data_IF_239925644455
#
_entry.id   IF_239925644455
#
_cell.length_a   1.000
_cell.length_b   1.000
_cell.length_c   1.000
_cell.angle_alpha   90.00
_cell.angle_beta   90.00
_cell.angle_gamma   90.00
#
_symmetry.space_group_name_H-M   'P 1'
#
loop_
_entity.id
_entity.type
_entity.pdbx_description
1 polymer ?
#
# COMPACT_ATOMS: atom_id res chain seq x y z
N UNK A 1 -20.52 19.85 2.01
CA UNK A 1 -19.72 18.66 1.64
C UNK A 1 -20.86 18.33 0.15
N UNK A 2 -20.25 18.33 -1.20
CA UNK A 2 -21.11 17.96 -2.64
C UNK A 2 -20.47 16.48 -2.15
N UNK A 3 -21.65 15.20 -2.09
CA UNK A 3 -21.34 14.11 -2.33
C UNK A 3 -21.24 13.66 -3.40
N UNK A 4 -19.75 13.57 -3.97
CA UNK A 4 -19.67 13.01 -5.81
C UNK A 4 -19.17 11.97 -5.85
N UNK A 5 -20.62 10.86 -5.88
CA UNK A 5 -20.89 9.63 -6.70
C UNK A 5 -20.43 9.69 -8.23
N UNK A 6 -19.45 9.08 -8.20
CA UNK A 6 -18.69 9.54 -9.92
C UNK A 6 -19.01 7.84 -10.38
N UNK A 7 -19.60 7.39 -10.99
CA UNK A 7 -19.58 5.95 -11.74
C UNK A 7 -18.60 5.82 -13.15
N UNK A 8 -17.93 6.90 -13.28
CA UNK A 8 -16.97 7.00 -14.11
C UNK A 8 -16.53 8.29 -14.59
N UNK A 9 -15.12 8.72 -14.18
CA UNK A 9 -14.55 9.50 -14.94
C UNK A 9 -13.15 9.18 -15.72
N UNK A 10 -13.35 9.02 -16.80
CA UNK A 10 -12.26 9.22 -17.60
C UNK A 10 -11.72 10.46 -18.09
N UNK A 11 -11.05 11.71 -17.39
CA UNK A 11 -10.05 12.06 -17.58
C UNK A 11 -8.91 12.33 -18.45
N UNK A 12 -9.08 12.03 -19.76
CA UNK A 12 -8.09 12.08 -20.55
C UNK A 12 -7.63 13.39 -20.77
N UNK A 13 -6.75 13.76 -19.78
CA UNK A 13 -5.45 14.91 -20.02
C UNK A 13 -4.30 14.19 -20.18
N UNK A 14 -3.94 14.58 -21.51
CA UNK A 14 -2.41 13.54 -22.07
C UNK A 14 -1.59 14.59 -21.40
N UNK A 15 -0.79 13.36 -20.42
CA UNK A 15 0.11 13.54 -19.50
C UNK A 15 1.26 13.02 -19.83
N UNK A 16 2.04 13.22 -20.34
CA UNK A 16 3.79 13.23 -20.48
C UNK A 16 4.39 12.24 -18.78
N UNK A 17 3.69 10.88 -19.10
CA UNK A 17 4.22 10.70 -17.73
C UNK A 17 5.50 9.70 -17.77
N UNK A 18 6.56 10.12 -17.53
CA UNK A 18 8.07 9.09 -17.47
C UNK A 18 7.52 8.00 -17.07
N UNK A 19 7.85 6.89 -17.87
CA UNK A 19 7.39 4.65 -17.65
C UNK A 19 8.42 4.85 -16.03
N UNK A 20 8.25 4.46 -15.21
CA UNK A 20 9.00 3.81 -13.85
C UNK A 20 8.65 2.50 -13.87
N UNK A 21 9.81 1.49 -13.64
CA UNK A 21 9.72 0.42 -13.78
C UNK A 21 9.91 0.04 -12.00
N UNK A 22 8.96 -1.08 -11.43
CA UNK A 22 8.73 -1.73 -10.24
C UNK A 22 8.95 -3.07 -10.76
N UNK A 23 10.14 -3.53 -10.36
CA UNK A 23 10.42 -5.08 -10.43
C UNK A 23 9.99 -5.13 -12.07
N UNK A 24 8.60 -5.73 -12.20
CA UNK A 24 8.23 -6.14 -14.14
C UNK A 24 7.09 -5.04 -14.07
N UNK A 25 6.35 -4.37 -13.73
CA UNK A 25 5.83 -3.54 -13.89
C UNK A 25 6.44 -2.14 -14.14
N UNK A 26 5.77 -1.49 -14.94
CA UNK A 26 6.12 0.14 -15.60
C UNK A 26 5.06 0.84 -15.34
N UNK A 27 4.85 1.76 -14.39
CA UNK A 27 3.75 2.73 -14.73
C UNK A 27 3.45 3.36 -15.65
N UNK A 28 2.11 3.12 -16.22
CA UNK A 28 1.83 3.65 -17.60
C UNK A 28 0.53 3.83 -16.62
N UNK A 29 0.16 5.62 -16.40
CA UNK A 29 -1.24 5.70 -16.61
C UNK A 29 -2.63 5.18 -17.46
N UNK A 30 -1.78 4.92 -18.51
CA UNK A 30 -2.98 4.26 -19.41
C UNK A 30 -3.27 3.11 -18.63
N UNK A 31 -3.03 2.21 -18.39
CA UNK A 31 -2.96 1.09 -17.68
C UNK A 31 -4.13 1.27 -16.23
N UNK A 32 -4.38 2.18 -15.68
CA UNK A 32 -5.47 2.74 -14.57
C UNK A 32 -6.62 2.73 -14.41
N UNK A 33 -7.00 2.21 -13.97
CA UNK A 33 -8.68 1.61 -14.23
C UNK A 33 -9.39 3.21 -13.88
N UNK A 34 -8.85 4.17 -12.48
CA UNK A 34 -9.05 4.96 -12.11
C UNK A 34 -7.73 6.20 -11.77
N UNK A 35 -7.97 7.03 -12.44
CA UNK A 35 -6.24 7.67 -12.01
C UNK A 35 -6.98 9.31 -12.01
N UNK A 36 -5.94 9.63 -10.68
CA UNK A 36 -5.78 11.01 -10.13
C UNK A 36 -4.29 11.14 -10.10
N UNK A 37 -4.57 12.30 -10.34
CA UNK A 37 -3.16 13.03 -10.39
C UNK A 37 -3.26 15.08 -9.96
N UNK A 38 -2.28 15.09 -9.14
CA UNK A 38 -1.94 16.53 -9.02
C UNK A 38 -3.46 17.53 -8.18
N UNK A 39 -3.77 16.63 -7.28
CA UNK A 39 -5.56 16.77 -6.64
C UNK A 39 -5.60 16.25 -5.47
N UNK A 40 -6.14 16.97 -4.61
CA UNK A 40 -5.91 16.99 -2.69
C UNK A 40 -7.78 16.75 -2.83
N UNK A 41 -7.65 16.04 -1.36
CA UNK A 41 -8.94 16.00 -0.50
C UNK A 41 -10.15 15.26 -1.53
N UNK A 42 -9.99 14.23 -2.03
CA UNK A 42 -10.21 13.40 -2.28
C UNK A 42 -10.97 12.34 -1.45
N UNK A 43 -12.49 12.00 -1.32
CA UNK A 43 -12.82 10.94 -0.81
C UNK A 43 -13.81 10.21 -1.62
N UNK A 44 -12.82 9.04 -2.13
CA UNK A 44 -13.44 7.69 -2.14
C UNK A 44 -13.74 6.38 -1.59
N UNK A 45 -15.34 6.21 -2.26
CA UNK A 45 -15.97 5.23 -1.01
C UNK A 45 -16.58 4.20 -1.90
N UNK A 46 -17.09 2.76 -1.48
CA UNK A 46 -17.33 2.10 -2.26
C UNK A 46 -17.11 2.05 -3.79
N UNK A 47 -15.97 1.89 -4.00
CA UNK A 47 -15.52 1.02 -5.21
C UNK A 47 -15.39 -0.32 -5.25
N UNK A 48 -15.91 -0.86 -6.47
CA UNK A 48 -15.42 -2.11 -7.45
C UNK A 48 -14.66 -2.30 -8.34
N UNK A 49 -13.27 -2.67 -7.94
CA UNK A 49 -12.71 -2.32 -9.32
C UNK A 49 -12.04 -3.58 -9.43
N UNK A 50 -12.19 -4.69 -10.60
CA UNK A 50 -11.63 -5.58 -10.81
C UNK A 50 -10.73 -6.24 -12.55
N UNK A 51 -10.02 -6.80 -12.31
CA UNK A 51 -9.35 -7.08 -13.77
C UNK A 51 -8.82 -6.05 -14.22
N UNK A 52 -7.88 -5.64 -13.85
CA UNK A 52 -7.37 -4.24 -14.06
C UNK A 52 -5.82 -4.78 -14.06
N UNK A 53 -4.75 -3.59 -14.87
CA UNK A 53 -3.11 -3.95 -14.28
C UNK A 53 -3.16 -3.28 -12.91
N UNK A 54 -3.44 -1.75 -13.72
CA UNK A 54 -3.99 -0.99 -11.75
C UNK A 54 -5.48 -0.62 -11.90
N UNK A 55 -5.63 -1.14 -10.43
CA UNK A 55 -7.08 -0.76 -10.04
C UNK A 55 -7.56 0.71 -9.58
N UNK A 56 -7.06 1.43 -8.77
CA UNK A 56 -6.90 3.04 -8.86
C UNK A 56 -5.73 3.22 -8.33
N UNK A 57 -5.13 4.35 -8.82
CA UNK A 57 -3.92 4.94 -9.09
C UNK A 57 -3.61 6.62 -8.45
N UNK A 58 -3.17 6.87 -7.79
CA UNK A 58 -3.06 8.46 -7.14
C UNK A 58 -1.36 8.63 -7.38
N UNK A 59 -1.24 9.71 -8.26
CA UNK A 59 -0.33 10.60 -9.04
C UNK A 59 -0.35 11.46 -8.38
N UNK A 60 0.73 12.24 -6.92
CA UNK A 60 1.09 13.40 -6.79
C UNK A 60 -0.20 14.17 -6.16
N UNK A 61 -1.00 12.46 -5.51
CA UNK A 61 -2.30 12.84 -4.80
C UNK A 61 -2.00 12.93 -3.49
N UNK A 62 -2.66 14.07 -3.07
CA UNK A 62 -2.63 14.19 -1.29
C UNK A 62 -3.69 14.45 -0.34
N UNK A 63 -3.60 14.57 0.93
CA UNK A 63 -4.79 14.57 1.78
C UNK A 63 -6.12 13.63 1.90
N UNK A 64 -6.05 13.12 1.07
CA UNK A 64 -7.37 12.03 0.17
C UNK A 64 -7.35 10.44 1.05
N UNK A 65 -8.58 10.32 1.07
CA UNK A 65 -9.44 9.18 1.45
C UNK A 65 -10.02 8.33 0.80
N UNK A 66 -9.41 6.78 0.49
CA UNK A 66 -9.81 5.66 -0.22
C UNK A 66 -10.56 4.43 0.76
N UNK A 67 -12.17 4.48 0.94
CA UNK A 67 -12.15 3.47 2.07
C UNK A 67 -13.70 2.83 1.89
N UNK A 68 -13.64 1.55 2.50
CA UNK A 68 -15.06 0.78 2.16
C UNK A 68 -14.77 0.40 0.46
N UNK A 69 -13.95 -0.09 0.18
CA UNK A 69 -13.68 -0.44 -1.50
C UNK A 69 -13.76 -2.00 -1.59
N UNK A 70 -13.69 -2.60 -2.75
CA UNK A 70 -13.00 -3.83 -3.05
C UNK A 70 -12.08 -3.54 -4.46
N UNK A 71 -10.95 -4.17 -4.11
CA UNK A 71 -10.13 -4.13 -5.48
C UNK A 71 -9.41 -5.51 -5.71
N UNK A 72 -9.73 -6.39 -6.54
CA UNK A 72 -9.61 -7.41 -6.94
C UNK A 72 -9.39 -8.29 -7.77
N UNK A 73 -8.73 -9.14 -8.55
CA UNK A 73 -7.83 -9.70 -9.15
C UNK A 73 -7.22 -8.74 -11.06
N UNK A 74 -6.23 -7.55 -9.67
CA UNK A 74 -5.77 -6.78 -10.38
C UNK A 74 -4.53 -7.00 -10.43
N UNK A 75 -3.35 -6.58 -11.48
CA UNK A 75 -2.05 -7.33 -10.70
C UNK A 75 -1.53 -6.11 -9.84
N UNK A 76 -2.49 -4.54 -9.59
CA UNK A 76 -1.89 -3.79 -8.60
C UNK A 76 -3.79 -3.44 -8.25
N UNK A 77 -3.80 -3.49 -6.94
CA UNK A 77 -5.01 -3.39 -6.37
C UNK A 77 -4.99 -1.56 -6.52
N UNK A 78 -4.37 -1.26 -5.50
CA UNK A 78 -4.09 0.63 -5.50
C UNK A 78 -2.95 0.72 -5.38
N UNK A 79 -2.45 1.97 -6.26
CA UNK A 79 -1.29 2.41 -6.44
C UNK A 79 -0.99 3.83 -5.74
N UNK A 80 -0.32 4.16 -4.95
CA UNK A 80 -0.20 5.70 -4.68
C UNK A 80 1.58 5.98 -5.00
N UNK A 81 1.69 7.36 -6.12
CA UNK A 81 2.85 7.58 -5.93
C UNK A 81 2.85 8.97 -6.09
N UNK A 82 4.24 9.23 -5.54
CA UNK A 82 4.52 11.30 -5.00
C UNK A 82 3.28 11.69 -3.92
N UNK A 83 2.71 10.51 -3.39
CA UNK A 83 1.37 11.16 -2.08
C UNK A 83 1.68 11.76 -1.09
N UNK A 84 0.69 12.39 -0.90
CA UNK A 84 1.46 12.98 0.35
C UNK A 84 -0.28 12.77 1.74
N UNK A 85 -0.16 12.33 2.88
CA UNK A 85 -0.26 12.06 3.95
C UNK A 85 -2.37 11.76 3.74
N UNK A 86 -2.04 10.43 2.30
CA UNK A 86 -3.24 9.76 2.11
C UNK A 86 -3.72 8.76 3.21
N UNK A 87 -4.92 8.57 3.08
CA UNK A 87 -5.77 7.61 4.00
C UNK A 87 -6.19 6.32 3.20
N UNK A 88 -6.07 5.01 3.09
CA UNK A 88 -6.79 3.95 3.16
C UNK A 88 -7.19 3.25 3.95
N UNK A 89 -8.54 3.43 4.31
CA UNK A 89 -8.79 2.09 5.58
C UNK A 89 -10.41 1.74 4.93
N UNK A 90 -10.28 0.13 5.58
CA UNK A 90 -11.54 -0.83 5.31
C UNK A 90 -11.71 -0.72 4.12
N UNK A 91 -10.89 -1.31 3.26
CA UNK A 91 -11.00 -1.67 1.89
C UNK A 91 -10.32 -3.20 1.49
N UNK A 92 -10.93 -3.55 0.69
CA UNK A 92 -10.74 -5.43 0.59
C UNK A 92 -9.61 -5.43 -0.45
N UNK A 93 -8.70 -5.86 -0.69
CA UNK A 93 -7.46 -6.08 -1.27
C UNK A 93 -7.50 -7.76 -1.80
N UNK A 94 -8.00 -8.66 -2.82
CA UNK A 94 -7.95 -10.03 -2.90
C UNK A 94 -7.74 -10.33 -4.15
N UNK A 95 -7.14 -11.58 -4.36
CA UNK A 95 -5.89 -12.12 -5.18
C UNK A 95 -5.67 -11.13 -6.76
N UNK A 96 -5.15 -9.86 -5.98
CA UNK A 96 -4.22 -9.21 -7.06
C UNK A 96 -2.87 -9.70 -6.87
N UNK A 97 -2.10 -8.95 -7.72
CA UNK A 97 -0.37 -9.51 -7.66
C UNK A 97 0.09 -8.75 -6.49
N UNK A 98 0.04 -7.58 -6.19
CA UNK A 98 -0.15 -6.75 -5.20
C UNK A 98 -1.30 -6.05 -5.18
N UNK A 99 -1.60 -6.25 -3.86
CA UNK A 99 -2.65 -5.70 -2.89
C UNK A 99 -2.93 -4.23 -2.97
N UNK A 100 -1.02 -3.52 -2.33
CA UNK A 100 -1.20 -2.10 -2.42
C UNK A 100 0.66 -2.02 -2.28
N UNK A 101 0.32 -0.83 -3.34
CA UNK A 101 1.86 -0.43 -3.30
C UNK A 101 1.61 1.27 -2.98
N UNK A 102 2.79 1.45 -2.39
CA UNK A 102 3.42 2.91 -1.57
C UNK A 102 4.55 3.35 -2.30
N UNK A 103 4.86 4.34 -3.06
CA UNK A 103 6.10 4.77 -3.73
C UNK A 103 6.15 6.40 -3.23
N UNK A 104 7.52 6.44 -3.28
CA UNK A 104 7.84 8.22 -3.33
C UNK A 104 7.06 8.84 -2.60
N UNK A 105 5.80 8.39 -1.63
CA UNK A 105 5.51 9.12 -0.93
C UNK A 105 5.73 9.34 0.78
N UNK A 106 4.66 10.17 1.47
CA UNK A 106 5.00 10.73 2.81
C UNK A 106 3.78 10.23 3.54
N UNK A 107 3.71 10.22 4.56
CA UNK A 107 3.11 10.34 6.12
C UNK A 107 1.63 9.32 5.94
N UNK A 108 1.45 8.61 4.84
CA UNK A 108 0.42 7.75 4.27
C UNK A 108 -0.20 7.08 5.69
N UNK A 109 -1.40 6.54 5.35
CA UNK A 109 -2.25 5.78 6.57
C UNK A 109 -2.87 5.12 6.17
N UNK A 110 -2.17 3.30 6.26
CA UNK A 110 -2.95 2.16 5.75
C UNK A 110 -3.19 1.26 6.86
N UNK A 111 -4.95 1.24 6.92
CA UNK A 111 -5.31 1.63 8.52
C UNK A 111 -6.73 0.54 8.11
N UNK A 112 -6.83 -0.81 9.45
CA UNK A 112 -8.19 -1.53 9.45
C UNK A 112 -8.83 -2.34 7.66
N UNK A 113 -7.43 -2.76 6.66
CA UNK A 113 -8.02 -2.99 5.49
C UNK A 113 -7.92 -5.18 5.57
N UNK A 114 -8.24 -5.07 4.57
CA UNK A 114 -8.52 -6.85 4.73
C UNK A 114 -7.46 -7.33 3.12
N UNK A 115 -6.56 -8.03 3.11
CA UNK A 115 -5.58 -8.30 2.57
C UNK A 115 -5.32 -9.99 2.27
N UNK A 116 -6.49 -10.74 0.79
CA UNK A 116 -6.81 -11.69 0.75
C UNK A 116 -6.30 -12.53 -0.44
N UNK A 117 -5.47 -13.39 -0.20
CA UNK A 117 -4.94 -14.27 -1.14
C UNK A 117 -4.16 -13.50 -2.74
N UNK A 118 -3.49 -12.56 -2.27
CA UNK A 118 -2.84 -11.81 -2.84
C UNK A 118 -1.61 -12.37 -3.32
N UNK A 119 -1.15 -12.70 -4.33
CA UNK A 119 -0.12 -13.24 -4.99
C UNK A 119 1.49 -12.92 -4.86
N UNK A 120 2.08 -11.66 -4.86
CA UNK A 120 3.50 -11.42 -4.66
C UNK A 120 3.64 -10.31 -3.21
N UNK A 121 2.63 -9.73 -2.90
CA UNK A 121 2.70 -8.76 -1.89
C UNK A 121 1.02 -8.31 -1.18
N UNK A 122 0.80 -8.10 -0.03
CA UNK A 122 -0.20 -7.41 0.55
C UNK A 122 -0.15 -6.13 -0.04
N UNK A 123 1.34 -5.67 0.95
CA UNK A 123 1.58 -4.08 1.26
C UNK A 123 2.74 -4.29 0.78
N UNK A 124 3.29 -2.79 -0.17
CA UNK A 124 4.35 -3.09 -0.73
C UNK A 124 4.95 -1.18 -0.97
N UNK A 125 6.28 -1.03 0.50
CA UNK A 125 6.55 0.69 0.44
C UNK A 125 7.74 0.47 -0.04
N UNK A 126 7.60 1.90 -0.66
CA UNK A 126 9.22 1.83 -1.23
C UNK A 126 9.35 3.12 -1.13
N UNK A 127 10.50 3.76 -1.39
CA UNK A 127 11.45 5.29 -1.07
C UNK A 127 10.38 6.32 -0.45
N UNK A 128 9.81 5.64 0.69
CA UNK A 128 8.55 6.58 1.17
C UNK A 128 9.42 7.13 2.46
N UNK A 129 9.08 8.36 2.89
CA UNK A 129 8.97 9.00 4.04
C UNK A 129 7.87 8.79 5.32
N UNK A 130 8.23 8.32 6.41
CA UNK A 130 7.17 8.51 7.43
C UNK A 130 6.10 7.41 6.69
N UNK A 131 5.02 7.19 8.04
CA UNK A 131 3.72 6.65 7.22
C UNK A 131 3.04 5.78 8.59
N UNK A 132 1.61 5.09 8.62
CA UNK A 132 1.53 4.22 9.34
C UNK A 132 0.44 2.75 8.99
N UNK A 133 0.65 1.62 9.19
CA UNK A 133 0.50 0.44 8.81
C UNK A 133 -0.13 -0.07 9.89
N UNK A 134 -1.39 -0.12 9.91
CA UNK A 134 -2.34 -0.34 11.22
C UNK A 134 -3.49 -0.99 11.57
N UNK A 135 -3.62 -2.44 12.22
CA UNK A 135 -4.71 -2.95 12.08
C UNK A 135 -5.38 -3.47 10.90
N UNK A 136 -4.02 -3.98 9.89
CA UNK A 136 -4.53 -4.76 9.08
C UNK A 136 -4.57 -6.13 9.01
N UNK A 137 -5.59 -7.04 8.54
CA UNK A 137 -5.68 -8.49 8.22
C UNK A 137 -5.42 -8.96 6.80
N UNK A 138 -3.81 -9.52 7.06
CA UNK A 138 -3.37 -10.34 5.98
C UNK A 138 -3.36 -11.50 5.66
N UNK A 139 -3.90 -12.35 4.94
CA UNK A 139 -3.49 -13.49 4.91
C UNK A 139 -3.63 -14.26 3.54
N UNK A 140 -2.79 -15.04 3.43
CA UNK A 140 -2.66 -16.10 2.32
C UNK A 140 -1.92 -15.38 0.94
N UNK A 141 -0.70 -14.55 1.24
CA UNK A 141 0.33 -14.30 0.46
C UNK A 141 0.73 -15.86 -0.41
N UNK A 142 1.08 -15.87 -1.40
CA UNK A 142 1.07 -17.16 -1.90
C UNK A 142 2.15 -17.33 -2.76
N UNK A 143 2.97 -16.17 -3.01
CA UNK A 143 4.30 -15.91 -3.21
C UNK A 143 5.39 -15.14 -3.05
N UNK A 144 5.41 -14.20 -1.83
CA UNK A 144 6.17 -12.87 -1.53
C UNK A 144 5.50 -12.81 -0.20
N UNK A 145 5.19 -11.65 0.33
CA UNK A 145 5.37 -11.12 1.91
C UNK A 145 3.90 -10.67 2.32
N UNK A 146 3.68 -10.43 3.84
CA UNK A 146 2.69 -9.95 4.06
C UNK A 146 2.86 -8.43 3.98
N UNK A 147 3.61 -7.98 4.45
CA UNK A 147 4.39 -6.80 4.28
C UNK A 147 5.42 -6.36 4.45
N UNK A 148 6.05 -5.66 3.24
CA UNK A 148 7.42 -5.49 2.55
C UNK A 148 7.68 -3.92 2.27
N UNK A 149 8.57 -3.18 3.32
CA UNK A 149 8.87 -1.86 3.61
C UNK A 149 10.58 -1.67 2.98
N UNK A 150 10.68 -0.89 2.21
CA UNK A 150 11.94 -0.95 0.89
C UNK A 150 12.60 0.24 0.94
N UNK A 151 13.83 0.80 0.94
CA UNK A 151 14.06 1.69 1.20
C UNK A 151 13.78 3.46 1.54
N UNK A 152 12.81 2.84 2.69
CA UNK A 152 12.35 4.22 3.20
C UNK A 152 13.30 4.39 4.37
N UNK A 153 12.85 5.86 4.61
CA UNK A 153 12.87 6.86 5.96
C UNK A 153 12.13 7.30 6.94
N UNK A 154 12.15 6.82 8.35
CA UNK A 154 11.50 7.79 9.36
C UNK A 154 12.46 8.82 9.69
N UNK A 155 11.76 9.38 10.54
CA UNK A 155 12.49 10.68 12.22
C UNK A 155 11.84 9.68 13.26
N UNK A 156 12.64 10.32 14.43
CA UNK A 156 11.72 10.46 15.87
C UNK A 156 10.86 11.11 15.56
N UNK A 157 10.42 12.13 15.10
CA UNK A 157 9.29 12.27 15.12
C UNK A 157 8.09 11.99 13.99
N UNK A 158 8.54 11.54 13.08
CA UNK A 158 7.65 10.92 12.23
C UNK A 158 8.01 9.48 11.70
N UNK A 159 8.26 8.64 12.28
CA UNK A 159 8.64 7.37 12.26
C UNK A 159 7.72 6.41 11.48
N UNK A 160 8.45 5.08 10.77
CA UNK A 160 7.53 4.14 10.07
C UNK A 160 7.07 3.19 10.92
N UNK A 161 5.42 3.27 11.28
CA UNK A 161 4.84 2.75 12.83
C UNK A 161 4.39 1.68 11.66
N UNK A 162 4.40 0.22 12.36
CA UNK A 162 3.96 -1.37 12.17
C UNK A 162 3.28 -1.62 13.11
N UNK A 163 1.48 -1.41 13.51
CA UNK A 163 1.22 -1.90 14.80
C UNK A 163 -0.06 -2.68 14.29
N UNK A 164 -0.51 -3.73 15.26
CA UNK A 164 -1.40 -4.62 15.53
C UNK A 164 -1.85 -5.05 14.46
N UNK A 165 -1.14 -5.23 13.24
CA UNK A 165 -1.36 -6.43 11.94
C UNK A 165 -1.44 -7.65 12.79
N UNK A 166 -2.31 -8.46 12.00
CA UNK A 166 -2.77 -9.72 11.64
C UNK A 166 -2.18 -10.43 10.53
N UNK A 167 -1.03 -11.03 10.53
CA UNK A 167 -0.39 -11.61 9.25
C UNK A 167 -0.23 -13.11 9.43
N UNK A 168 -1.19 -13.56 8.63
CA UNK A 168 -1.11 -15.41 8.30
C UNK A 168 -0.82 -15.66 7.35
N UNK A 169 -0.07 -16.90 7.15
CA UNK A 169 -0.27 -18.34 5.54
C UNK A 169 0.62 -17.25 4.50
N UNK A 170 1.86 -16.69 5.10
CA UNK A 170 2.44 -15.96 3.71
C UNK A 170 3.47 -16.71 3.36
N UNK A 171 3.85 -16.62 1.92
CA UNK A 171 4.85 -17.60 1.71
C UNK A 171 6.56 -17.19 2.08
N UNK A 172 6.58 -15.83 2.06
CA UNK A 172 8.05 -15.39 2.79
C UNK A 172 8.09 -15.00 3.92
N UNK A 173 7.84 -13.74 4.10
CA UNK A 173 8.33 -12.63 5.31
C UNK A 173 6.76 -12.37 5.85
N UNK A 174 6.26 -12.49 6.88
CA UNK A 174 5.21 -11.81 7.88
C UNK A 174 5.35 -9.96 7.33
N UNK A 175 6.34 -9.65 7.62
CA UNK A 175 7.20 -8.51 7.10
C UNK A 175 8.37 -8.55 7.25
N UNK A 176 9.07 -7.55 6.07
CA UNK A 176 10.27 -7.62 6.20
C UNK A 176 10.48 -5.89 5.39
N UNK A 177 11.64 -5.75 6.43
CA UNK A 177 12.45 -4.38 6.46
C UNK A 177 13.79 -4.77 5.55
N UNK A 178 14.09 -3.59 4.70
CA UNK A 178 15.34 -3.37 3.86
C UNK A 178 15.54 -2.51 3.75
N UNK A 179 17.23 -1.84 3.65
CA UNK A 179 17.66 -0.75 3.72
C UNK A 179 16.19 0.37 4.40
N UNK A 180 16.24 0.23 5.55
CA UNK A 180 15.10 1.13 5.69
C UNK A 180 15.38 1.38 7.42
N UNK A 181 15.24 3.22 7.65
CA UNK A 181 15.29 3.48 9.15
C UNK A 181 14.36 4.20 9.57
N UNK A 182 14.56 4.44 11.04
CA UNK A 182 13.29 4.49 12.37
C UNK A 182 12.47 4.21 11.62
N UNK A 183 12.12 2.76 12.20
CA UNK A 183 10.72 1.27 12.11
C UNK A 183 10.38 1.26 13.11
N UNK A 184 8.98 1.42 13.98
CA UNK A 184 8.56 1.44 15.11
C UNK A 184 8.27 -0.15 14.87
N UNK A 185 7.91 -0.79 15.54
CA UNK A 185 7.07 -2.48 15.58
C UNK A 185 6.32 -2.57 16.69
N UNK A 186 4.60 -2.65 16.44
CA UNK A 186 4.18 -2.96 18.04
C UNK A 186 3.03 -3.96 17.64
N UNK A 187 2.92 -4.92 18.84
CA UNK A 187 2.24 -5.92 18.45
C UNK A 187 1.33 -6.33 17.37
N UNK A 188 2.11 -6.64 16.00
CA UNK A 188 1.63 -7.62 15.26
C UNK A 188 1.98 -9.03 15.46
N UNK A 189 1.14 -9.69 14.84
CA UNK A 189 0.98 -10.90 15.39
C UNK A 189 1.15 -11.44 13.93
N UNK A 190 2.23 -11.95 14.14
CA UNK A 190 2.99 -12.66 12.53
C UNK A 190 3.04 -14.12 12.77
N UNK A 191 2.24 -15.20 11.72
CA UNK A 191 2.13 -16.87 12.12
C UNK A 191 2.16 -17.36 10.89
N UNK A 192 2.64 -18.48 10.75
CA UNK A 192 2.77 -19.06 9.79
C UNK A 192 3.40 -18.53 7.85
N UNK A 193 4.11 -17.65 7.84
CA UNK A 193 5.10 -17.71 7.37
C UNK A 193 6.23 -18.23 7.56
N UNK A 194 7.19 -18.35 6.03
CA UNK A 194 8.47 -18.99 6.48
C UNK A 194 9.34 -18.42 7.29
N UNK A 195 9.81 -17.33 7.03
CA UNK A 195 10.65 -16.52 7.62
C UNK A 195 10.24 -15.65 8.48
N UNK A 196 9.10 -15.25 9.01
CA UNK A 196 9.05 -14.56 9.98
C UNK A 196 9.04 -12.89 10.04
N UNK A 197 9.96 -12.50 10.88
CA UNK A 197 10.32 -10.90 10.46
C UNK A 197 11.50 -10.80 9.80
N UNK A 198 11.86 -10.32 8.44
CA UNK A 198 13.22 -10.27 8.11
C UNK A 198 13.74 -8.49 8.12
N UNK A 199 14.24 -8.64 8.68
CA UNK A 199 15.22 -7.08 8.77
C UNK A 199 16.59 -7.37 8.10
N UNK A 200 16.97 -6.19 7.11
CA UNK A 200 18.29 -6.23 6.49
C UNK A 200 18.65 -5.00 6.22
N UNK A 201 20.07 -5.18 5.97
CA UNK A 201 20.75 -3.76 6.15
C UNK A 201 19.50 -2.39 6.41
N UNK A 202 19.02 -2.28 7.60
CA UNK A 202 18.20 -1.28 7.97
C UNK A 202 18.58 -0.81 9.46
N UNK A 203 18.44 0.70 9.74
CA UNK A 203 19.05 0.67 11.10
C UNK A 203 17.97 1.78 11.85
N UNK A 204 17.98 1.67 13.33
CA UNK A 204 16.87 2.19 14.20
C UNK A 204 15.53 1.62 14.02
N UNK A 205 15.51 0.62 14.66
CA UNK A 205 14.31 -0.61 14.47
C UNK A 205 14.29 -0.73 15.75
N UNK A 206 13.11 -0.55 16.55
CA UNK A 206 12.31 -0.98 18.00
C UNK A 206 11.16 -1.71 17.30
N UNK A 207 11.32 -3.05 18.42
CA UNK A 207 10.09 -4.02 18.55
C UNK A 207 9.61 -4.29 19.59
N UNK A 208 8.37 -3.89 20.13
CA UNK A 208 8.03 -4.59 21.42
C UNK A 208 6.65 -5.09 21.20
N UNK A 209 6.42 -5.29 22.48
CA UNK A 209 4.83 -5.90 22.75
C UNK A 209 4.79 -5.59 23.60
N UNK A 210 3.42 -5.27 24.18
CA UNK A 210 2.19 -4.27 25.30
C UNK A 210 1.47 -5.33 25.81
#
# INVERSE_FOLDING_TARGET
SEYISMDHISTSDSIESSKKTLGRYTFDPNDCYLYYQNTNYLSLSHLRIERKVFGLCFDNVGLSTVQRSTFSMNDVGFYDYDGDSNWVSSNTFSRNDYGMIVEDSHDYVIYDNEFNSNIDMAIYVDNTYGGLIRLNDIFQVSQGSGITIEDCWGTEQTPIEIADNEITSVFHYGIRILHTEHVWMEDNYVMFSYDGIGIEYSSDIGISKV
#
